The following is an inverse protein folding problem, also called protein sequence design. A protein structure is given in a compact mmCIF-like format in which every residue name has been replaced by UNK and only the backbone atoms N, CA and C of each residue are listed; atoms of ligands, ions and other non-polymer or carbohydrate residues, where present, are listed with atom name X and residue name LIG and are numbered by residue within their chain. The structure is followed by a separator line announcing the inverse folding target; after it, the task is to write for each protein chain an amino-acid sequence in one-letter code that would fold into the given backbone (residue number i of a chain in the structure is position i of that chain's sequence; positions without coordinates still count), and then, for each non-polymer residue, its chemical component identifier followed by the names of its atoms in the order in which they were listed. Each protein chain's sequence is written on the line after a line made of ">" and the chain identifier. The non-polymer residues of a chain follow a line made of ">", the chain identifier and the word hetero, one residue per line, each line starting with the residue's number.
data_IF_353229601347
#
_entry.id   IF_353229601347
#
_cell.length_a   1.000
_cell.length_b   1.000
_cell.length_c   1.000
_cell.angle_alpha   90.00
_cell.angle_beta   90.00
_cell.angle_gamma   90.00
#
_symmetry.space_group_name_H-M   'P 1'
#
loop_
_entity.id
_entity.type
_entity.pdbx_description
1 polymer ?
#
# COMPACT_ATOMS: atom_id res chain seq x y z
N UNK A 1 -13.44 -2.92 -34.77
CA UNK A 1 -13.46 -1.80 -33.55
C UNK A 1 -14.36 -2.75 -32.48
N UNK A 2 -14.09 -3.34 -31.38
CA UNK A 2 -14.61 -3.48 -30.37
C UNK A 2 -14.78 -2.93 -29.30
N UNK A 3 -15.98 -2.30 -28.77
CA UNK A 3 -16.01 -1.26 -28.66
C UNK A 3 -15.20 -1.83 -26.63
N UNK A 4 -14.80 -1.38 -26.00
CA UNK A 4 -13.90 -1.20 -24.75
C UNK A 4 -15.17 -0.57 -23.51
N UNK A 5 -15.61 -1.39 -23.39
CA UNK A 5 -16.49 -1.14 -22.14
C UNK A 5 -15.77 -1.25 -20.85
N UNK A 6 -16.11 0.41 -20.07
CA UNK A 6 -14.97 0.86 -19.33
C UNK A 6 -15.43 0.19 -17.89
N UNK A 7 -15.27 -1.06 -17.61
CA UNK A 7 -15.22 -1.76 -16.91
C UNK A 7 -14.62 -1.53 -15.11
N UNK A 8 -15.69 -1.24 -14.36
CA UNK A 8 -15.22 -0.22 -13.15
C UNK A 8 -14.58 -1.77 -12.27
N UNK A 9 -13.52 -1.89 -12.01
CA UNK A 9 -12.79 -2.46 -11.55
C UNK A 9 -12.30 -2.20 -10.14
N UNK A 10 -13.66 -2.46 -9.08
CA UNK A 10 -13.58 -2.30 -7.29
C UNK A 10 -11.82 -3.73 -7.27
N UNK A 11 -11.69 -3.17 -6.26
CA UNK A 11 -10.44 -4.05 -5.44
C UNK A 11 -10.90 -5.44 -5.43
N UNK A 12 -12.20 -5.90 -5.09
CA UNK A 12 -12.91 -7.16 -5.25
C UNK A 12 -12.83 -8.21 -6.51
N UNK A 13 -13.01 -7.90 -7.55
CA UNK A 13 -12.49 -8.53 -8.71
C UNK A 13 -11.28 -8.59 -10.12
N UNK A 14 -10.03 -8.48 -9.39
CA UNK A 14 -8.66 -8.57 -9.50
C UNK A 14 -9.04 -9.74 -10.24
N UNK A 15 -9.18 -9.85 -11.59
CA UNK A 15 -8.54 -11.08 -12.91
C UNK A 15 -7.06 -11.00 -12.90
N UNK A 16 -6.39 -12.20 -12.45
CA UNK A 16 -4.98 -12.29 -12.39
C UNK A 16 -4.57 -13.00 -13.49
N UNK A 17 -4.25 -12.45 -14.68
CA UNK A 17 -3.70 -13.56 -16.01
C UNK A 17 -3.58 -14.69 -15.45
N UNK A 18 -4.28 -15.87 -16.44
CA UNK A 18 -3.89 -17.05 -16.03
C UNK A 18 -2.84 -17.50 -15.93
N UNK A 19 -1.74 -17.06 -16.60
CA UNK A 19 -0.57 -17.29 -16.11
C UNK A 19 0.22 -17.16 -14.97
N UNK A 20 -0.38 -16.10 -14.61
CA UNK A 20 0.11 -15.54 -13.33
C UNK A 20 0.63 -17.35 -11.96
N UNK A 21 2.03 -17.01 -11.41
CA UNK A 21 2.69 -17.89 -10.41
C UNK A 21 1.47 -17.74 -9.54
N UNK A 22 1.25 -19.14 -9.21
CA UNK A 22 0.82 -19.87 -7.50
C UNK A 22 0.80 -18.88 -6.71
N UNK A 23 2.16 -18.68 -6.48
CA UNK A 23 2.30 -18.03 -5.12
C UNK A 23 1.76 -16.53 -5.33
N UNK A 24 2.41 -16.00 -6.34
CA UNK A 24 1.69 -14.54 -6.96
C UNK A 24 0.18 -14.13 -6.63
N UNK A 25 -0.68 -15.56 -7.00
CA UNK A 25 -2.33 -15.37 -6.98
C UNK A 25 -2.57 -15.98 -5.64
N UNK A 26 -1.83 -16.30 -4.89
CA UNK A 26 -2.00 -16.67 -3.46
C UNK A 26 -1.84 -15.48 -2.26
N UNK A 27 -0.75 -14.46 -2.44
CA UNK A 27 0.06 -13.27 -1.96
C UNK A 27 -1.07 -12.46 -2.81
N UNK A 28 -1.60 -12.19 -3.75
CA UNK A 28 -2.31 -11.20 -4.25
C UNK A 28 -4.12 -11.59 -3.11
N UNK A 29 -4.29 -12.83 -3.29
CA UNK A 29 -5.83 -13.44 -2.68
C UNK A 29 -5.61 -12.47 -0.88
N UNK A 30 -4.16 -13.15 -0.39
CA UNK A 30 -3.89 -12.78 0.83
C UNK A 30 -3.91 -11.49 1.18
N UNK A 31 -3.36 -10.91 1.03
CA UNK A 31 -3.40 -8.95 0.76
C UNK A 31 -4.91 -8.59 0.61
N UNK A 32 -5.51 -8.90 -0.60
CA UNK A 32 -6.33 -8.16 -1.22
C UNK A 32 -7.64 -8.62 0.56
N UNK A 33 -7.58 -9.92 0.63
CA UNK A 33 -8.43 -10.30 2.02
C UNK A 33 -8.14 -9.11 3.09
N UNK A 34 -7.07 -8.96 3.20
CA UNK A 34 -6.78 -7.82 4.86
C UNK A 34 -7.19 -6.38 4.70
N UNK A 35 -7.05 -6.17 3.27
CA UNK A 35 -7.39 -5.23 2.54
C UNK A 35 -8.78 -4.50 2.44
N UNK A 36 -9.83 -5.35 2.55
CA UNK A 36 -11.30 -5.69 2.10
C UNK A 36 -12.21 -5.64 3.91
N UNK A 37 -12.74 -4.83 3.60
CA UNK A 37 -13.80 -4.82 5.06
C UNK A 37 -14.60 -5.61 5.19
N UNK A 38 -14.92 -6.35 5.71
CA UNK A 38 -15.83 -7.66 6.05
C UNK A 38 -16.24 -7.60 7.79
N UNK A 39 -17.97 -7.75 7.86
CA UNK A 39 -18.58 -7.90 9.57
C UNK A 39 -19.01 -9.71 9.14
N UNK A 40 -18.02 -10.58 8.47
CA UNK A 40 -18.84 -11.86 8.93
C UNK A 40 -18.04 -12.45 9.48
N UNK A 41 -18.12 -12.69 10.56
CA UNK A 41 -17.82 -13.51 11.58
C UNK A 41 -16.57 -14.87 11.43
N UNK A 42 -17.24 -15.96 10.58
CA UNK A 42 -16.29 -16.98 9.93
C UNK A 42 -15.34 -16.38 9.22
N UNK A 43 -15.33 -15.73 8.30
CA UNK A 43 -14.11 -14.33 7.63
C UNK A 43 -12.76 -13.66 8.09
N UNK A 44 -13.66 -13.44 9.01
CA UNK A 44 -12.38 -12.92 10.58
C UNK A 44 -11.88 -13.71 10.91
N UNK A 45 -12.50 -14.97 11.78
CA UNK A 45 -12.06 -15.85 12.30
C UNK A 45 -10.78 -16.36 11.56
N UNK A 46 -11.01 -16.82 10.04
CA UNK A 46 -10.32 -16.95 9.03
C UNK A 46 -8.81 -16.58 8.78
N UNK A 47 -9.13 -15.46 8.70
CA UNK A 47 -8.28 -14.47 8.69
C UNK A 47 -7.34 -13.69 9.70
N UNK A 48 -7.72 -13.84 11.14
CA UNK A 48 -6.92 -14.08 12.09
C UNK A 48 -6.45 -15.68 12.48
N UNK A 49 -6.74 -16.47 12.03
CA UNK A 49 -5.99 -17.81 11.96
C UNK A 49 -4.67 -17.86 11.12
N UNK A 50 -4.99 -16.99 9.83
CA UNK A 50 -4.13 -17.20 9.14
C UNK A 50 -3.04 -16.21 9.14
N UNK A 51 -3.24 -14.63 10.29
CA UNK A 51 -2.38 -13.64 10.83
C UNK A 51 -1.43 -14.73 11.86
N UNK A 52 -2.17 -15.96 12.82
CA UNK A 52 -1.26 -16.62 13.82
C UNK A 52 0.09 -17.15 13.14
N UNK A 53 -0.65 -18.37 12.04
CA UNK A 53 0.13 -18.88 10.96
C UNK A 53 0.91 -18.30 10.80
N UNK A 54 1.31 -17.20 9.91
CA UNK A 54 2.25 -16.37 9.54
C UNK A 54 2.97 -15.75 10.70
N UNK A 55 2.58 -15.84 11.82
CA UNK A 55 3.24 -15.10 12.97
C UNK A 55 4.23 -16.18 13.46
N UNK A 56 3.53 -17.15 13.31
CA UNK A 56 4.40 -18.87 14.09
C UNK A 56 5.60 -18.87 13.15
N UNK A 57 5.46 -18.70 11.68
CA UNK A 57 5.85 -18.80 10.54
C UNK A 57 7.35 -18.17 10.63
N UNK A 58 7.04 -16.73 11.14
CA UNK A 58 7.86 -15.84 11.26
C UNK A 58 8.77 -15.80 12.34
N UNK A 59 8.53 -17.07 13.29
CA UNK A 59 9.31 -16.90 14.50
C UNK A 59 8.90 -16.44 16.32
N UNK A 60 7.38 -15.65 15.65
CA UNK A 60 7.18 -15.33 17.07
C UNK A 60 5.61 -16.60 17.60
N UNK A 61 6.17 -16.36 19.42
CA UNK A 61 5.65 -17.07 19.86
C UNK A 61 4.38 -16.90 20.61
N UNK A 62 3.32 -17.52 20.35
CA UNK A 62 1.88 -17.44 21.53
C UNK A 62 2.20 -17.63 22.47
N UNK A 63 3.13 -18.42 23.38
CA UNK A 63 3.48 -18.13 24.48
C UNK A 63 4.66 -17.70 25.39
N UNK A 64 5.15 -17.41 26.49
CA UNK A 64 6.45 -17.25 26.76
C UNK A 64 6.86 -18.65 27.26
N UNK A 65 8.15 -18.59 27.89
CA UNK A 65 8.96 -19.79 28.43
C UNK A 65 8.32 -20.37 29.74
N UNK A 66 6.95 -19.62 30.21
CA UNK A 66 6.70 -20.15 31.79
C UNK A 66 5.57 -20.60 31.14
N UNK A 67 4.89 -20.87 29.72
CA UNK A 67 3.70 -20.94 29.47
C UNK A 67 2.38 -20.06 29.39
N UNK A 68 2.78 -18.77 29.68
CA UNK A 68 1.75 -17.43 29.85
C UNK A 68 1.78 -17.13 28.43
N UNK A 69 0.58 -16.58 28.11
CA UNK A 69 0.42 -15.84 26.82
C UNK A 69 1.59 -14.26 26.43
N UNK A 70 2.18 -14.61 25.45
CA UNK A 70 2.68 -13.31 24.93
C UNK A 70 2.22 -12.48 24.30
N UNK A 71 3.18 -11.34 24.39
CA UNK A 71 2.53 -10.01 24.04
C UNK A 71 1.49 -10.21 22.55
N UNK A 72 2.52 -10.79 22.07
CA UNK A 72 1.57 -11.23 20.86
C UNK A 72 0.52 -11.93 20.62
N UNK A 73 0.23 -12.95 21.34
CA UNK A 73 -0.80 -13.45 21.57
C UNK A 73 -1.89 -12.62 22.24
N UNK A 74 -1.45 -11.30 23.42
CA UNK A 74 -2.28 -10.70 24.09
C UNK A 74 -2.32 -9.63 23.29
N UNK A 75 -1.94 -9.18 22.06
CA UNK A 75 -2.25 -8.04 21.07
C UNK A 75 -2.93 -8.93 20.25
N UNK A 76 -2.59 -10.06 19.55
CA UNK A 76 -3.74 -10.19 18.41
C UNK A 76 -5.17 -10.87 19.28
N UNK A 77 -5.26 -11.11 19.93
CA UNK A 77 -6.58 -11.49 20.98
C UNK A 77 -7.31 -10.07 20.92
N UNK A 78 -6.78 -9.01 21.83
CA UNK A 78 -7.24 -7.62 21.52
C UNK A 78 -8.16 -7.33 19.86
N UNK A 79 -7.03 -7.57 19.08
CA UNK A 79 -7.41 -7.23 17.69
C UNK A 79 -8.53 -7.88 17.47
N UNK A 80 -8.64 -8.99 17.69
CA UNK A 80 -9.77 -10.02 17.38
C UNK A 80 -11.41 -8.96 17.93
N UNK A 81 -11.11 -9.50 19.04
CA UNK A 81 -12.32 -8.35 19.72
C UNK A 81 -12.66 -7.44 19.66
N UNK A 82 -11.77 -6.32 18.63
CA UNK A 82 -12.32 -5.44 18.23
C UNK A 82 -12.89 -5.79 16.59
N UNK A 83 -12.20 -6.53 15.91
CA UNK A 83 -12.59 -6.92 14.17
C UNK A 83 -14.23 -7.49 14.73
N UNK A 84 -14.30 -8.38 15.72
CA UNK A 84 -15.95 -9.37 15.86
C UNK A 84 -16.68 -8.11 16.61
N UNK A 85 -16.41 -7.05 17.05
CA UNK A 85 -17.36 -6.08 17.54
C UNK A 85 -17.63 -5.05 16.48
N UNK A 86 -16.69 -4.50 15.86
CA UNK A 86 -16.92 -3.53 15.12
C UNK A 86 -16.61 -3.63 13.40
N UNK A 87 -15.94 -4.32 12.84
CA UNK A 87 -15.28 -4.59 11.92
C UNK A 87 -14.06 -4.74 11.79
N UNK A 88 -13.74 -5.74 10.38
CA UNK A 88 -12.22 -5.86 10.39
C UNK A 88 -11.48 -4.33 9.91
N UNK A 89 -11.87 -3.55 9.22
CA UNK A 89 -11.30 -2.35 8.58
C UNK A 89 -11.16 -1.27 9.78
N UNK A 90 -12.31 -1.36 10.62
CA UNK A 90 -12.43 -0.42 11.94
C UNK A 90 -11.12 -0.87 12.91
N UNK A 91 -11.16 -2.21 13.28
CA UNK A 91 -10.26 -2.99 13.98
C UNK A 91 -8.87 -2.50 13.19
N UNK A 92 -8.52 -2.62 11.91
CA UNK A 92 -7.25 -2.37 11.52
C UNK A 92 -6.87 -0.99 11.65
N UNK A 93 -8.02 0.14 11.44
CA UNK A 93 -7.28 1.40 12.10
C UNK A 93 -7.14 2.08 13.63
N UNK A 94 -7.78 1.06 14.18
CA UNK A 94 -7.59 1.33 15.83
C UNK A 94 -6.47 0.37 15.73
N UNK A 95 -5.52 -0.48 15.64
CA UNK A 95 -4.45 -1.15 15.65
C UNK A 95 -3.48 -0.46 15.38
N UNK A 96 -3.66 0.21 13.80
CA UNK A 96 -3.01 1.24 13.64
C UNK A 96 -2.49 2.15 14.57
N UNK A 97 -3.45 3.29 14.80
CA UNK A 97 -3.62 3.98 15.71
C UNK A 97 -2.58 3.90 16.72
N UNK A 98 -2.60 2.56 17.61
CA UNK A 98 -2.15 2.13 18.65
C UNK A 98 -0.46 1.73 18.47
N UNK A 99 -0.18 1.63 17.30
CA UNK A 99 1.23 1.37 16.64
C UNK A 99 1.71 2.64 16.60
N UNK A 100 1.45 3.66 16.13
CA UNK A 100 1.23 4.77 16.06
C UNK A 100 1.64 6.02 16.82
N UNK A 101 1.15 5.38 18.25
CA UNK A 101 1.18 6.48 19.45
C UNK A 101 0.72 7.90 18.86
N UNK A 102 0.40 8.42 20.42
CA UNK A 102 0.37 9.93 20.32
C UNK A 102 1.75 10.76 20.14
N UNK A 103 1.43 11.23 18.85
CA UNK A 103 2.98 11.99 17.94
C UNK A 103 3.80 12.57 19.49
N UNK A 104 4.85 12.08 19.60
CA UNK A 104 5.55 12.56 20.70
C UNK A 104 7.37 11.74 20.25
N UNK A 105 7.89 12.57 20.21
CA UNK A 105 9.48 12.67 19.34
C UNK A 105 10.55 11.04 19.71
N UNK A 106 10.99 11.02 18.46
CA UNK A 106 12.17 9.80 18.68
C UNK A 106 12.86 9.11 19.71
N UNK A 107 12.34 7.85 19.19
CA UNK A 107 13.57 6.64 19.56
C UNK A 107 13.91 5.92 17.91
N UNK A 108 14.87 6.69 18.03
CA UNK A 108 15.55 5.83 16.86
C UNK A 108 15.69 4.67 16.91
N UNK A 109 14.84 3.72 16.81
CA UNK A 109 14.42 2.38 15.84
C UNK A 109 15.49 2.55 14.35
N UNK A 110 16.88 2.40 14.14
CA UNK A 110 17.00 1.77 12.72
C UNK A 110 15.82 0.49 12.03
N UNK A 111 15.29 1.94 11.48
CA UNK A 111 13.58 0.93 10.64
C UNK A 111 14.52 -0.12 9.27
N UNK A 112 15.28 -0.74 9.66
CA UNK A 112 15.89 -1.78 8.82
C UNK A 112 14.68 -2.03 7.69
N UNK A 113 14.04 -1.33 7.03
CA UNK A 113 13.21 -1.60 6.20
C UNK A 113 12.48 -0.90 4.83
N UNK A 114 11.32 -0.96 3.87
CA UNK A 114 10.80 -0.19 3.46
C UNK A 114 9.85 0.63 3.87
N UNK A 115 9.83 1.76 3.72
CA UNK A 115 8.78 2.66 4.32
C UNK A 115 7.58 2.73 3.37
N UNK A 116 6.28 2.16 3.51
CA UNK A 116 5.19 2.57 2.93
C UNK A 116 4.21 3.72 3.67
N UNK A 117 3.89 4.80 2.80
CA UNK A 117 3.19 6.04 3.25
C UNK A 117 2.43 6.50 2.37
N UNK A 118 1.06 7.23 2.36
CA UNK A 118 0.48 8.05 1.27
C UNK A 118 1.24 9.49 1.11
N UNK A 119 1.47 9.78 -0.02
CA UNK A 119 1.64 11.58 -0.14
C UNK A 119 1.93 12.34 1.24
N UNK A 120 0.42 12.10 1.53
CA UNK A 120 0.14 13.12 2.87
C UNK A 120 1.12 12.63 4.21
N UNK A 121 0.88 11.67 4.56
CA UNK A 121 1.92 10.68 5.25
C UNK A 121 3.52 10.89 5.42
N UNK A 122 3.63 11.18 4.38
CA UNK A 122 5.08 11.72 3.74
C UNK A 122 5.89 13.06 4.37
N UNK A 123 4.75 13.61 4.37
CA UNK A 123 5.21 14.78 5.07
C UNK A 123 6.18 15.80 5.68
N UNK A 124 7.35 15.74 5.63
CA UNK A 124 8.25 16.51 6.51
C UNK A 124 9.12 15.19 7.10
N UNK A 125 8.90 14.11 6.03
CA UNK A 125 9.73 12.76 6.08
C UNK A 125 10.92 13.27 4.89
N UNK A 126 11.84 11.97 5.20
CA UNK A 126 13.26 12.18 3.64
C UNK A 126 13.55 11.12 3.68
N UNK A 127 14.13 10.37 2.16
CA UNK A 127 14.41 9.14 2.51
C UNK A 127 15.42 9.51 1.13
N UNK A 128 16.69 8.38 1.04
CA UNK A 128 17.79 8.30 0.50
C UNK A 128 16.94 7.92 -1.10
N UNK A 129 15.89 7.13 -1.35
CA UNK A 129 15.29 6.39 -2.36
C UNK A 129 13.66 6.42 -2.17
N UNK A 130 12.87 7.27 -3.36
CA UNK A 130 11.55 7.29 -3.29
C UNK A 130 10.79 6.15 -4.56
N UNK A 131 10.05 5.64 -4.77
CA UNK A 131 9.05 4.98 -5.49
C UNK A 131 7.86 5.45 -5.22
N UNK A 132 7.22 6.63 -6.09
CA UNK A 132 5.91 6.83 -5.99
C UNK A 132 5.09 5.69 -7.38
N UNK A 133 4.48 5.45 -6.76
CA UNK A 133 3.63 4.08 -7.27
C UNK A 133 2.25 4.80 -8.31
N UNK A 134 2.07 4.06 -9.04
CA UNK A 134 0.41 4.03 -9.87
C UNK A 134 0.20 5.77 -10.33
N UNK A 135 0.83 6.50 -10.95
CA UNK A 135 0.42 8.18 -11.06
C UNK A 135 0.31 8.34 -12.42
N UNK A 136 -0.86 7.62 -11.82
CA UNK A 136 -1.90 7.64 -13.31
C UNK A 136 -2.87 8.86 -13.91
N UNK A 137 -3.32 9.05 -15.02
CA UNK A 137 -4.20 10.19 -15.52
C UNK A 137 -5.62 9.86 -14.61
N UNK A 138 -5.86 8.68 -13.91
CA UNK A 138 -7.22 8.48 -13.55
C UNK A 138 -7.16 7.99 -11.98
N UNK A 139 -5.78 8.34 -11.35
CA UNK A 139 -5.86 8.28 -10.03
C UNK A 139 -5.27 10.33 -9.57
N UNK A 140 -3.86 10.45 -10.18
CA UNK A 140 -3.64 12.06 -10.25
C UNK A 140 -3.65 12.48 -10.92
N UNK A 141 -4.43 14.25 -11.07
CA UNK A 141 -5.19 14.08 -9.65
C UNK A 141 -6.45 13.27 -9.69
N UNK A 142 -6.71 12.76 -8.34
CA UNK A 142 -7.33 12.50 -7.79
C UNK A 142 -8.81 12.86 -8.77
N UNK A 143 -10.01 12.49 -9.61
CA UNK A 143 -10.99 12.37 -9.58
C UNK A 143 -11.92 13.31 -9.01
N UNK A 144 -11.70 12.80 -7.51
CA UNK A 144 -12.77 13.44 -6.54
C UNK A 144 -12.47 15.19 -6.45
N UNK A 145 -11.47 15.72 -6.98
CA UNK A 145 -11.30 16.86 -6.82
C UNK A 145 -11.81 17.96 -7.67
N UNK A 146 -12.64 18.83 -7.32
CA UNK A 146 -13.19 19.82 -8.04
C UNK A 146 -12.69 21.09 -7.70
N UNK A 147 -12.47 21.22 -8.99
CA UNK A 147 -12.28 22.84 -9.35
C UNK A 147 -10.54 23.57 -9.25
N UNK A 148 -9.99 24.26 -9.55
CA UNK A 148 -8.96 24.83 -9.81
C UNK A 148 -7.75 25.12 -8.62
N UNK A 149 -8.88 24.95 -7.60
CA UNK A 149 -7.47 24.83 -6.36
C UNK A 149 -7.81 23.90 -5.81
N UNK A 150 -8.13 22.87 -5.82
CA UNK A 150 -8.30 21.48 -5.63
C UNK A 150 -7.08 20.88 -6.32
N UNK A 151 -6.94 21.32 -7.44
CA UNK A 151 -6.31 20.55 -8.45
C UNK A 151 -4.85 21.27 -7.83
N UNK A 152 -4.43 22.12 -7.41
CA UNK A 152 -3.41 23.08 -7.21
C UNK A 152 -3.05 22.68 -5.73
N UNK A 153 -3.78 22.16 -4.89
CA UNK A 153 -3.82 21.55 -3.69
C UNK A 153 -3.07 20.02 -4.29
N UNK A 154 -3.81 18.96 -4.94
CA UNK A 154 -3.26 17.83 -5.48
C UNK A 154 -1.50 17.96 -6.09
N UNK A 155 -1.71 19.37 -6.63
CA UNK A 155 -0.29 19.02 -7.40
C UNK A 155 1.17 19.58 -6.44
N UNK A 156 0.23 20.50 -5.62
CA UNK A 156 1.53 20.83 -4.08
C UNK A 156 1.75 18.90 -3.65
N UNK A 157 0.83 18.65 -3.12
CA UNK A 157 1.00 17.38 -2.95
C UNK A 157 1.61 16.07 -3.37
N UNK A 158 1.98 16.52 -4.96
CA UNK A 158 2.58 15.59 -5.64
C UNK A 158 4.04 15.88 -5.67
N UNK A 159 3.95 17.18 -5.43
CA UNK A 159 5.66 17.84 -5.32
C UNK A 159 6.10 17.72 -4.08
N UNK A 160 5.53 18.00 -2.93
CA UNK A 160 5.74 17.30 -1.09
C UNK A 160 6.17 15.94 -1.77
N UNK A 161 5.72 14.97 -2.18
CA UNK A 161 5.86 13.25 -2.37
C UNK A 161 7.16 13.38 -3.22
N UNK A 162 7.29 14.23 -4.03
CA UNK A 162 8.50 14.21 -5.04
C UNK A 162 10.17 14.70 -4.26
N UNK A 163 9.93 15.61 -3.56
CA UNK A 163 10.63 16.47 -2.91
C UNK A 163 11.39 15.51 -1.29
N UNK A 164 10.78 14.51 -1.66
CA UNK A 164 11.26 13.41 0.11
C UNK A 164 12.33 12.85 -0.47
N UNK A 165 12.55 12.72 -2.16
CA UNK A 165 13.63 12.12 -2.55
C UNK A 165 15.26 12.60 -2.47
N UNK A 166 15.95 12.27 -1.80
CA UNK A 166 17.32 13.09 -1.42
C UNK A 166 18.31 12.71 -2.62
N UNK A 167 18.49 11.06 -3.24
CA UNK A 167 19.00 10.48 -3.95
C UNK A 167 18.62 10.24 -5.19
N UNK A 168 17.32 9.40 -5.20
CA UNK A 168 17.00 8.86 -6.30
C UNK A 168 15.35 8.77 -5.93
N UNK A 169 14.28 9.32 -7.32
CA UNK A 169 13.14 9.51 -7.40
C UNK A 169 12.48 8.26 -8.32
N UNK A 170 12.05 7.11 -8.22
CA UNK A 170 11.53 6.54 -9.09
C UNK A 170 9.58 6.98 -8.82
N UNK A 171 9.21 6.80 -10.24
CA UNK A 171 8.00 7.21 -11.12
C UNK A 171 7.20 6.38 -11.31
N UNK A 172 6.34 5.78 -11.31
CA UNK A 172 5.37 4.66 -11.83
C UNK A 172 4.14 4.72 -12.76
N UNK A 173 3.41 4.37 -13.77
CA UNK A 173 2.28 4.58 -14.42
C UNK A 173 2.21 3.27 -15.28
N UNK A 174 0.96 2.84 -15.23
CA UNK A 174 0.09 2.15 -16.46
C UNK A 174 -0.99 2.81 -17.51
N UNK A 175 -0.84 2.90 -18.88
CA UNK A 175 -1.35 3.34 -19.59
C UNK A 175 -1.03 4.70 -19.63
N UNK A 176 -1.78 6.10 -19.40
CA UNK A 176 -1.66 7.11 -19.75
C UNK A 176 -1.03 7.71 -18.43
N UNK A 177 0.35 8.38 -18.54
CA UNK A 177 0.72 9.31 -17.45
C UNK A 177 -0.38 10.09 -16.86
N UNK A 178 -0.15 10.37 -15.31
CA UNK A 178 -0.67 11.53 -14.52
C UNK A 178 -0.35 13.00 -15.64
N UNK A 179 -1.25 13.99 -15.70
CA UNK A 179 -1.24 15.12 -15.97
C UNK A 179 0.33 16.01 -15.15
N UNK A 180 0.28 15.81 -14.15
CA UNK A 180 1.40 16.82 -13.38
C UNK A 180 2.65 15.99 -13.68
N UNK A 181 2.73 14.44 -14.03
CA UNK A 181 4.14 13.92 -14.38
C UNK A 181 4.79 14.76 -16.13
N UNK A 182 3.19 14.65 -16.73
CA UNK A 182 3.86 14.92 -18.73
C UNK A 182 3.97 16.57 -18.11
N UNK A 183 3.32 17.29 -17.21
CA UNK A 183 3.65 18.58 -17.27
C UNK A 183 5.27 19.36 -16.51
N UNK A 184 5.74 18.40 -15.69
CA UNK A 184 6.94 18.67 -14.58
C UNK A 184 8.16 17.67 -16.10
N UNK A 185 7.90 16.63 -16.78
CA UNK A 185 9.34 15.91 -17.09
C UNK A 185 8.33 15.54 -18.66
N UNK A 186 8.22 16.73 -19.54
CA UNK A 186 7.33 16.43 -20.93
C UNK A 186 8.56 16.47 -22.25
N UNK A 187 9.76 15.76 -21.57
CA UNK A 187 10.96 15.72 -22.16
C UNK A 187 11.27 13.66 -22.07
N UNK A 188 10.61 13.36 -21.39
CA UNK A 188 11.00 12.17 -20.56
C UNK A 188 10.09 10.81 -20.98
N UNK A 189 8.93 11.23 -21.79
CA UNK A 189 7.44 10.71 -21.88
C UNK A 189 8.10 10.24 -23.37
N UNK A 190 9.19 10.01 -24.09
CA UNK A 190 9.52 9.73 -24.88
C UNK A 190 10.87 8.72 -24.80
N UNK A 191 11.58 8.29 -23.96
CA UNK A 191 12.93 7.33 -23.55
C UNK A 191 11.87 7.12 -22.05
N UNK A 192 12.08 5.13 -22.05
CA UNK A 192 12.81 4.57 -22.72
C UNK A 192 12.34 2.99 -22.78
N UNK A 193 12.66 2.68 -23.89
CA UNK A 193 12.73 1.10 -24.10
C UNK A 193 13.49 0.02 -23.61
N UNK A 194 14.43 0.65 -22.47
CA UNK A 194 15.53 0.06 -22.21
C UNK A 194 14.94 0.23 -20.25
N UNK A 195 14.43 -1.62 -20.42
CA UNK A 195 14.45 -2.04 -18.96
C UNK A 195 15.35 -1.89 -18.50
N UNK A 196 14.97 -1.43 -17.03
CA UNK A 196 15.88 -1.84 -15.79
C UNK A 196 15.15 -3.48 -15.63
N UNK A 197 15.14 -4.76 -16.04
CA UNK A 197 15.22 -5.95 -15.42
C UNK A 197 14.73 -6.07 -14.33
N UNK A 198 13.90 -6.13 -13.45
CA UNK A 198 13.52 -7.27 -12.58
C UNK A 198 12.73 -7.99 -12.83
N UNK A 199 13.52 -9.40 -13.54
CA UNK A 199 12.91 -10.66 -14.30
C UNK A 199 11.17 -10.44 -13.83
N UNK A 200 10.50 -10.27 -14.95
CA UNK A 200 9.32 -10.98 -15.26
C UNK A 200 8.27 -10.13 -14.69
N UNK A 201 8.42 -8.52 -14.83
CA UNK A 201 6.88 -7.47 -15.16
C UNK A 201 7.31 -6.54 -15.53
N UNK A 202 6.78 -6.17 -17.10
CA UNK A 202 6.90 -5.11 -18.27
C UNK A 202 6.08 -4.21 -17.94
N UNK A 203 6.46 -3.56 -16.28
CA UNK A 203 5.91 -2.05 -15.65
C UNK A 203 7.32 -1.22 -15.90
N UNK A 204 7.11 0.12 -16.71
CA UNK A 204 7.91 1.26 -16.95
C UNK A 204 8.26 1.67 -16.15
N UNK A 205 9.23 1.98 -15.72
CA UNK A 205 9.64 2.86 -14.48
C UNK A 205 10.52 4.03 -15.14
N UNK A 206 10.45 5.20 -14.66
CA UNK A 206 11.30 6.39 -14.39
C UNK A 206 12.43 6.34 -13.39
N UNK A 207 13.77 6.23 -14.09
CA UNK A 207 14.76 6.82 -12.86
C UNK A 207 15.22 8.14 -12.92
#
# INVERSE_FOLDING_TARGET
>A
MEQMSSRKVTFQQIDLPPDVSVLTKTLHKHMAMMMTDTRIKEEIENRFKKIREWLEMAGYKMSNTKGEPSVTRISLMSCYRWAMKDGWLKMLNIAAGMTMGNKKESSETEQSGICLCTLHGSKGLEWKKVLIINCNHDQIPSPKVIGDEGIEEERRLFFVGMTRAELELYITWHGKPSAFITESFPKVVELSEENPCIDGCEDMCLQ
#
